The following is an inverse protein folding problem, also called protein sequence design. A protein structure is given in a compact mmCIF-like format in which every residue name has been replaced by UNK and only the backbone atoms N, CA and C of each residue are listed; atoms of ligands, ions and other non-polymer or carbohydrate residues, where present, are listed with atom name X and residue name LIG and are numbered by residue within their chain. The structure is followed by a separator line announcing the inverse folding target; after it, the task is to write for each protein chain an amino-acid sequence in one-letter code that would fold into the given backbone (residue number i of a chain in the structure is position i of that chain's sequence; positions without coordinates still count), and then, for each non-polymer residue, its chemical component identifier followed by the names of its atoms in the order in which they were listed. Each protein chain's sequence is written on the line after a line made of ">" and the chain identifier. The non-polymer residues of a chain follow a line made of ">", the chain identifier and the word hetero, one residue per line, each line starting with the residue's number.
data_IF_370644006477
#
_entry.id   IF_370644006477
#
_cell.length_a   1.000
_cell.length_b   1.000
_cell.length_c   1.000
_cell.angle_alpha   90.00
_cell.angle_beta   90.00
_cell.angle_gamma   90.00
#
_symmetry.space_group_name_H-M   'P 1'
#
loop_
_entity.id
_entity.type
_entity.pdbx_description
1 polymer ?
#
# COMPACT_ATOMS: atom_id res chain seq x y z
N UNK A 1 1.33 -21.05 -15.95
CA UNK A 1 0.07 -21.12 -15.65
C UNK A 1 0.81 -20.12 -14.36
N UNK A 2 0.85 -18.87 -14.63
CA UNK A 2 0.48 -17.83 -13.68
C UNK A 2 -0.87 -17.72 -12.93
N UNK A 3 -1.03 -18.27 -11.41
CA UNK A 3 -1.78 -17.90 -10.73
C UNK A 3 -2.04 -16.72 -10.63
N UNK A 4 -2.95 -15.53 -10.88
CA UNK A 4 -2.63 -14.64 -10.21
C UNK A 4 -2.16 -14.40 -8.91
N UNK A 5 -1.38 -14.64 -8.32
CA UNK A 5 -1.21 -14.34 -7.02
C UNK A 5 -1.97 -13.25 -6.12
N UNK A 6 -2.80 -13.68 -5.20
CA UNK A 6 -3.47 -12.20 -4.96
C UNK A 6 -1.93 -11.55 -4.33
N UNK A 7 -2.50 -9.99 -5.08
CA UNK A 7 -1.29 -9.00 -4.59
C UNK A 7 -1.46 -8.31 -3.57
N UNK A 8 -2.93 -8.03 -3.54
CA UNK A 8 -3.36 -7.33 -2.26
C UNK A 8 -4.12 -7.96 -1.14
N UNK A 9 -4.23 -7.55 0.43
CA UNK A 9 -4.73 -8.46 0.76
C UNK A 9 -5.78 -7.24 1.94
N UNK A 10 -7.02 -7.65 2.35
CA UNK A 10 -7.34 -7.07 3.15
C UNK A 10 -7.16 -6.63 4.83
N UNK A 11 -7.73 -6.12 5.75
CA UNK A 11 -7.06 -6.10 6.51
C UNK A 11 -6.88 -7.73 7.34
N UNK A 12 -8.23 -8.70 7.26
CA UNK A 12 -8.13 -9.91 7.41
C UNK A 12 -7.25 -10.52 7.22
N UNK A 13 -6.81 -10.94 6.24
CA UNK A 13 -5.60 -11.71 4.72
C UNK A 13 -4.59 -10.84 5.90
N UNK A 14 -4.14 -9.90 5.68
CA UNK A 14 -2.93 -9.31 6.25
C UNK A 14 -2.69 -9.47 7.73
N UNK A 15 -3.86 -9.50 8.77
CA UNK A 15 -3.56 -10.11 9.67
C UNK A 15 -2.91 -11.28 10.00
N UNK A 16 -3.86 -12.06 9.01
CA UNK A 16 -3.91 -13.76 9.08
C UNK A 16 -2.08 -14.02 8.74
N UNK A 17 -2.01 -13.26 7.46
CA UNK A 17 -0.14 -13.36 7.04
C UNK A 17 0.71 -13.47 7.75
N UNK A 18 0.50 -12.12 8.81
CA UNK A 18 1.27 -11.49 9.95
C UNK A 18 1.06 -12.51 11.02
N UNK A 19 0.22 -13.94 11.07
CA UNK A 19 -0.27 -14.55 12.19
C UNK A 19 -0.60 -13.60 13.70
N UNK A 20 -1.03 -12.67 13.48
CA UNK A 20 -1.28 -11.97 14.46
C UNK A 20 -3.31 -11.63 14.29
N UNK A 21 -3.77 -10.90 15.26
CA UNK A 21 -5.55 -10.18 15.36
C UNK A 21 -5.40 -8.91 14.18
N UNK A 22 -6.16 -8.67 14.13
CA UNK A 22 -6.68 -7.60 12.83
C UNK A 22 -6.48 -6.22 13.90
N UNK A 23 -6.97 -6.47 15.34
CA UNK A 23 -6.38 -5.37 16.03
C UNK A 23 -4.76 -5.19 16.34
N UNK A 24 -3.98 -6.16 16.26
CA UNK A 24 -2.92 -5.72 16.50
C UNK A 24 -2.49 -5.29 15.21
N UNK A 25 -3.10 -5.05 14.27
CA UNK A 25 -2.51 -4.75 12.46
C UNK A 25 -3.13 -3.36 12.82
N UNK A 26 -4.11 -3.09 13.26
CA UNK A 26 -4.71 -1.58 13.10
C UNK A 26 -3.55 -0.55 14.12
N UNK A 27 -2.98 -0.93 15.30
CA UNK A 27 -1.68 -0.40 16.10
C UNK A 27 -0.30 -0.33 14.72
N UNK A 28 -0.41 -1.04 13.97
CA UNK A 28 0.92 -0.60 13.01
C UNK A 28 0.74 0.69 12.50
N UNK A 29 1.06 1.76 12.87
CA UNK A 29 0.92 2.76 12.76
C UNK A 29 1.72 3.33 11.24
N UNK A 30 2.92 2.47 11.38
CA UNK A 30 4.03 2.23 9.95
C UNK A 30 3.99 1.79 8.92
N UNK A 31 3.31 0.53 9.18
CA UNK A 31 2.61 0.24 8.13
C UNK A 31 1.80 0.80 6.88
N UNK A 32 2.38 0.63 5.89
CA UNK A 32 1.64 1.41 4.71
C UNK A 32 0.60 0.48 4.41
N UNK A 33 -0.75 1.08 4.26
CA UNK A 33 -1.76 0.36 3.72
C UNK A 33 -2.31 1.85 2.90
N UNK A 34 -3.07 1.17 1.41
CA UNK A 34 -3.78 1.35 0.76
C UNK A 34 -5.29 1.80 1.12
N UNK A 35 -5.49 3.19 1.59
CA UNK A 35 -7.13 3.59 1.79
C UNK A 35 -7.87 4.49 0.41
N UNK A 36 -9.02 3.73 0.02
CA UNK A 36 -9.92 4.15 -0.92
C UNK A 36 -10.49 5.25 -0.11
N UNK A 37 -11.36 6.13 -0.50
CA UNK A 37 -12.20 7.02 0.19
C UNK A 37 -13.26 5.92 0.52
N UNK A 38 -14.23 6.24 1.95
CA UNK A 38 -15.13 5.00 1.72
C UNK A 38 -14.87 3.71 2.15
N UNK A 39 -13.43 3.19 1.60
CA UNK A 39 -13.42 1.85 1.47
C UNK A 39 -13.04 1.32 3.07
N UNK A 40 -12.76 0.22 2.80
CA UNK A 40 -11.19 -0.62 3.65
C UNK A 40 -10.52 -1.03 3.54
N UNK A 41 -9.25 -0.55 4.48
CA UNK A 41 -7.82 -0.62 3.82
C UNK A 41 -7.43 -1.55 3.19
N UNK A 42 -6.64 -1.84 2.48
CA UNK A 42 -6.03 -2.85 1.55
C UNK A 42 -3.79 -2.99 1.81
N UNK A 43 -3.50 -3.90 1.70
CA UNK A 43 -2.23 -4.22 1.79
C UNK A 43 -1.64 -5.02 0.78
N UNK A 44 -0.50 -4.34 0.64
CA UNK A 44 0.37 -5.45 -0.49
C UNK A 44 1.21 -5.98 0.20
N UNK A 45 1.50 -7.26 -0.56
CA UNK A 45 2.25 -8.56 0.16
C UNK A 45 3.82 -7.58 0.19
N UNK A 46 4.23 -7.03 -0.91
CA UNK A 46 5.20 -6.70 -0.72
C UNK A 46 6.53 -5.59 -0.02
N UNK A 47 4.88 -4.61 0.18
CA UNK A 47 5.21 -3.74 1.46
C UNK A 47 5.04 -4.65 2.58
N UNK A 48 3.74 -5.64 3.09
CA UNK A 48 4.38 -6.29 4.14
C UNK A 48 5.68 -6.57 4.44
N UNK A 49 6.12 -7.74 3.29
CA UNK A 49 7.54 -7.92 3.68
C UNK A 49 8.73 -6.93 3.78
N UNK A 50 8.48 -5.68 3.17
CA UNK A 50 9.11 -4.52 3.37
C UNK A 50 8.87 -3.82 4.71
N UNK A 51 8.06 -4.29 5.56
CA UNK A 51 7.85 -3.72 6.76
C UNK A 51 8.39 -4.65 7.53
N UNK A 52 8.62 -6.04 7.81
CA UNK A 52 8.90 -6.71 8.29
C UNK A 52 10.36 -6.58 7.65
N UNK A 53 11.22 -6.74 7.10
CA UNK A 53 12.59 -6.60 6.36
C UNK A 53 12.95 -5.67 7.29
N UNK A 54 13.03 -4.15 6.90
CA UNK A 54 12.59 -3.21 7.60
C UNK A 54 12.80 -2.99 8.97
N UNK A 55 11.42 -3.33 9.50
CA UNK A 55 11.86 -3.30 11.12
C UNK A 55 12.99 -4.50 11.61
N UNK A 56 13.39 -5.53 11.06
CA UNK A 56 14.35 -6.64 11.35
C UNK A 56 15.70 -5.68 11.36
N UNK A 57 15.72 -4.79 10.02
CA UNK A 57 17.44 -3.71 10.06
C UNK A 57 17.09 -3.16 11.17
N UNK A 58 16.04 -2.39 11.98
CA UNK A 58 15.87 -1.07 12.75
C UNK A 58 15.19 -0.10 11.91
N UNK A 59 14.75 -0.21 10.91
CA UNK A 59 14.46 0.80 9.92
C UNK A 59 12.72 1.35 11.22
N UNK A 60 12.97 2.79 10.74
CA UNK A 60 11.40 3.55 11.39
C UNK A 60 11.01 4.69 10.62
N UNK A 61 9.76 5.37 11.14
CA UNK A 61 9.47 6.41 10.41
C UNK A 61 9.60 6.88 9.04
N UNK A 62 10.54 7.64 8.80
CA UNK A 62 10.31 8.23 7.36
C UNK A 62 11.32 7.13 6.02
N UNK A 63 12.17 6.38 6.88
CA UNK A 63 12.89 5.44 6.42
C UNK A 63 12.75 4.20 6.24
N UNK A 64 11.71 3.62 7.27
CA UNK A 64 10.92 2.50 6.77
C UNK A 64 9.70 3.13 5.80
N UNK A 65 9.28 3.93 6.25
CA UNK A 65 7.63 4.36 4.93
C UNK A 65 8.79 4.56 3.35
N UNK A 66 10.14 4.93 3.22
CA UNK A 66 10.84 4.78 1.80
C UNK A 66 11.04 3.59 1.37
N UNK A 67 11.49 2.63 2.45
CA UNK A 67 11.49 1.26 2.37
C UNK A 67 10.52 0.22 1.54
N UNK A 68 8.94 0.72 1.87
CA UNK A 68 7.68 0.33 1.64
C UNK A 68 7.18 0.76 0.22
N UNK A 69 7.68 2.09 0.18
CA UNK A 69 7.15 2.73 -0.78
C UNK A 69 8.01 2.36 -2.03
N UNK A 70 9.58 1.99 -1.54
CA UNK A 70 10.17 1.54 -3.02
C UNK A 70 9.68 -0.19 -3.41
N UNK A 71 9.41 -0.90 -2.38
CA UNK A 71 8.88 -2.02 -2.57
C UNK A 71 7.57 -2.42 -3.51
N UNK A 72 6.66 -1.44 -3.27
CA UNK A 72 5.41 -1.00 -3.41
C UNK A 72 5.59 -0.77 -5.50
N UNK A 73 6.37 0.26 -5.53
CA UNK A 73 7.15 1.05 -6.71
C UNK A 73 7.44 -0.19 -7.54
N UNK A 74 8.45 -1.39 -7.00
CA UNK A 74 8.69 -2.41 -7.59
C UNK A 74 7.79 -3.26 -7.73
N UNK A 75 6.94 -3.58 -6.95
CA UNK A 75 6.16 -4.69 -7.38
C UNK A 75 5.11 -3.68 -8.40
N UNK A 76 4.66 -2.89 -8.47
CA UNK A 76 4.02 -2.35 -10.11
C UNK A 76 5.05 -1.84 -11.22
N UNK A 77 6.31 -2.11 -10.96
CA UNK A 77 7.25 -2.77 -12.34
C UNK A 77 7.75 -1.01 -12.32
N UNK A 78 7.66 -0.19 -11.66
CA UNK A 78 8.28 1.07 -11.39
C UNK A 78 9.59 1.20 -10.74
N UNK A 79 10.24 0.12 -11.52
CA UNK A 79 11.95 0.18 -11.02
C UNK A 79 12.85 1.78 -10.92
N UNK A 80 12.45 2.53 -11.46
CA UNK A 80 13.46 3.81 -11.46
C UNK A 80 12.56 4.94 -11.22
N UNK A 81 12.96 5.52 -9.94
CA UNK A 81 12.70 6.65 -9.41
C UNK A 81 11.97 7.78 -10.18
N UNK A 82 12.75 7.70 -11.00
CA UNK A 82 12.57 8.78 -12.35
C UNK A 82 10.66 8.65 -12.31
N UNK A 83 10.60 7.54 -12.77
CA UNK A 83 9.28 7.07 -13.34
C UNK A 83 8.40 7.45 -12.03
N UNK A 84 8.70 7.77 -11.04
CA UNK A 84 7.75 7.89 -9.36
C UNK A 84 7.65 9.20 -9.92
N UNK A 85 8.87 10.15 -9.93
CA UNK A 85 8.69 11.60 -10.03
C UNK A 85 7.82 11.97 -10.91
N UNK A 86 7.68 11.51 -11.96
CA UNK A 86 7.03 11.68 -13.11
C UNK A 86 5.24 11.48 -12.81
N UNK A 87 5.44 10.37 -12.10
CA UNK A 87 3.92 10.16 -11.79
C UNK A 87 3.51 11.35 -10.34
N UNK A 88 4.33 11.66 -9.66
CA UNK A 88 3.90 12.97 -8.68
C UNK A 88 4.03 14.14 -9.93
N UNK A 89 4.67 14.23 -10.67
CA UNK A 89 4.19 15.27 -11.31
C UNK A 89 3.09 15.67 -12.27
N UNK A 90 2.50 14.40 -12.51
CA UNK A 90 1.13 13.93 -13.45
C UNK A 90 0.42 14.39 -12.11
N UNK A 91 0.26 14.10 -11.45
CA UNK A 91 -0.92 14.05 -10.67
C UNK A 91 -0.84 15.76 -9.43
N UNK A 92 -0.08 16.11 -9.63
CA UNK A 92 0.31 17.81 -9.29
C UNK A 92 -0.62 18.73 -10.43
N UNK A 93 -0.45 17.82 -11.71
CA UNK A 93 -0.74 18.67 -12.82
C UNK A 93 -2.06 18.42 -13.16
N UNK A 94 -2.83 17.20 -13.25
CA UNK A 94 -3.95 16.59 -13.36
C UNK A 94 -5.06 17.11 -11.89
N UNK A 95 -6.55 17.24 -12.66
CA UNK A 95 -7.59 17.59 -11.50
C UNK A 95 -7.32 16.14 -11.41
N UNK A 96 -7.65 15.42 -9.40
CA UNK A 96 -8.04 14.50 -9.13
C UNK A 96 -9.31 13.99 -9.57
N UNK A 97 -9.43 12.78 -10.30
CA UNK A 97 -11.32 12.74 -10.70
C UNK A 97 -11.55 12.91 -9.10
N UNK A 98 -12.82 13.33 -9.81
CA UNK A 98 -14.18 13.96 -8.55
C UNK A 98 -14.48 12.37 -8.80
N UNK A 99 -14.53 11.62 -7.70
CA UNK A 99 -14.68 10.85 -6.58
C UNK A 99 -16.30 11.21 -6.11
N UNK A 100 -17.26 11.58 -6.90
CA UNK A 100 -18.38 12.24 -6.34
C UNK A 100 -19.21 11.03 -6.44
N UNK A 101 -19.96 10.26 -5.53
CA UNK A 101 -20.62 9.01 -5.02
C UNK A 101 -21.33 9.07 -6.05
N UNK A 102 -22.31 7.18 -6.14
CA UNK A 102 -22.81 7.12 -7.12
C UNK A 102 -24.16 7.42 -6.87
N UNK A 103 -24.83 7.85 -8.44
CA UNK A 103 -25.69 8.31 -8.49
C UNK A 103 -26.91 7.47 -8.09
N UNK A 104 -27.82 8.16 -6.85
CA UNK A 104 -29.29 7.85 -6.67
C UNK A 104 -30.12 7.78 -7.60
N UNK A 105 -30.78 7.09 -8.28
CA UNK A 105 -31.63 7.11 -9.18
C UNK A 105 -32.94 6.76 -8.55
N UNK A 106 -33.48 7.40 -7.74
CA UNK A 106 -35.10 7.18 -7.69
C UNK A 106 -35.80 8.71 -8.14
#
# INVERSE_FOLDING_TARGET
>A
MTGFQQELMTAQEAARWFRRSPSWLRLQRDLLRLATPGGQPLFHVDVCRSYVLGRLCGLQGALLRQAQVRALAAACGLQQWAQLKELERAVADGPLPDVSEPNKSD
#
